data_IF_121595753570
#
_entry.id   IF_121595753570
#
_cell.length_a   1.000
_cell.length_b   1.000
_cell.length_c   1.000
_cell.angle_alpha   90.00
_cell.angle_beta   90.00
_cell.angle_gamma   90.00
#
_symmetry.space_group_name_H-M   'P 1'
#
loop_
_entity.id
_entity.type
_entity.pdbx_description
1 polymer ?
#
# COMPACT_ATOMS: atom_id res chain seq x y z
N UNK A 1 -11.66 -36.54 -0.85
CA UNK A 1 -11.46 -35.91 0.73
C UNK A 1 -9.88 -35.91 0.76
N UNK A 2 -9.87 -34.12 0.41
CA UNK A 2 -10.58 -33.33 0.59
C UNK A 2 -9.18 -32.50 1.08
N UNK A 3 -8.28 -31.78 0.98
CA UNK A 3 -7.33 -31.51 1.74
C UNK A 3 -7.19 -29.92 1.11
N UNK A 4 -8.40 -28.97 1.67
CA UNK A 4 -8.09 -27.56 1.45
C UNK A 4 -7.32 -27.23 2.38
N UNK A 5 -5.85 -26.46 2.32
CA UNK A 5 -5.67 -25.09 2.36
C UNK A 5 -4.32 -24.69 1.74
N UNK A 6 -4.24 -24.08 0.80
CA UNK A 6 -3.45 -23.04 0.42
C UNK A 6 -3.34 -22.06 1.11
N UNK A 7 -3.09 -22.11 2.08
CA UNK A 7 -2.81 -20.81 2.91
C UNK A 7 -1.73 -19.63 1.92
N UNK A 8 -1.77 -19.27 1.54
CA UNK A 8 -1.33 -17.81 1.04
C UNK A 8 -0.38 -17.40 1.35
N UNK A 9 0.66 -17.70 0.93
CA UNK A 9 2.15 -17.66 1.09
C UNK A 9 2.80 -15.88 0.58
N UNK A 10 1.94 -14.88 1.52
CA UNK A 10 2.10 -14.17 0.93
C UNK A 10 3.96 -14.20 1.47
N UNK A 11 5.27 -13.74 0.52
CA UNK A 11 6.13 -13.30 0.33
C UNK A 11 6.37 -12.57 1.09
N UNK A 12 6.66 -12.77 2.71
CA UNK A 12 7.28 -11.80 3.50
C UNK A 12 8.74 -11.56 2.95
N UNK A 13 8.82 -10.55 2.50
CA UNK A 13 10.02 -9.97 2.10
C UNK A 13 11.09 -10.07 3.01
N UNK A 14 12.39 -11.24 2.76
CA UNK A 14 13.59 -10.68 3.86
C UNK A 14 13.87 -9.66 4.58
N UNK A 15 13.66 -9.97 5.45
CA UNK A 15 14.61 -8.85 6.72
C UNK A 15 15.83 -8.49 6.29
N UNK A 16 15.15 -6.98 5.50
CA UNK A 16 16.20 -6.19 5.29
C UNK A 16 16.31 -5.72 6.93
N UNK A 17 17.48 -5.52 7.43
CA UNK A 17 17.63 -4.71 8.52
C UNK A 17 17.75 -3.16 8.87
N UNK A 18 17.18 -2.51 7.87
CA UNK A 18 16.55 -1.07 7.48
C UNK A 18 15.68 -0.74 8.17
N UNK A 19 15.38 0.68 8.53
CA UNK A 19 13.97 1.15 8.75
C UNK A 19 12.86 0.65 7.39
N UNK A 20 12.09 -0.29 7.85
CA UNK A 20 11.79 -0.44 6.34
C UNK A 20 10.05 0.03 6.78
N UNK A 21 9.11 1.19 5.83
CA UNK A 21 8.06 1.57 5.53
C UNK A 21 6.89 0.62 5.13
N UNK A 22 6.25 -0.03 5.58
CA UNK A 22 4.95 -0.91 5.25
C UNK A 22 3.84 0.27 4.65
N UNK A 23 3.65 0.02 3.28
CA UNK A 23 2.15 0.74 2.60
C UNK A 23 1.14 0.16 2.47
N UNK A 24 -0.40 0.35 2.66
CA UNK A 24 -0.87 -0.88 2.41
C UNK A 24 -1.83 -0.24 1.45
N UNK A 25 -1.70 -0.29 0.02
CA UNK A 25 -2.71 0.08 -1.24
C UNK A 25 -3.51 -0.07 -1.49
N UNK A 26 -4.94 0.37 -1.34
CA UNK A 26 -6.03 -0.37 -2.09
C UNK A 26 -6.58 0.23 -3.30
N UNK A 27 -6.56 -0.28 -4.08
CA UNK A 27 -6.97 0.29 -5.53
C UNK A 27 -8.53 -0.07 -5.71
N UNK A 28 -9.42 1.19 -6.32
CA UNK A 28 -10.50 1.02 -6.80
C UNK A 28 -10.99 1.57 -8.09
N UNK A 29 -11.67 1.40 -9.30
CA UNK A 29 -12.31 2.11 -10.04
C UNK A 29 -13.55 2.99 -10.13
N UNK A 30 -13.06 4.15 -10.35
CA UNK A 30 -14.37 5.27 -9.99
C UNK A 30 -15.32 4.86 -11.28
N UNK A 31 -16.43 5.65 -11.18
CA UNK A 31 -17.92 5.67 -12.55
C UNK A 31 -17.10 6.35 -13.81
N UNK A 32 -16.10 6.82 -13.53
CA UNK A 32 -15.20 7.83 -14.91
C UNK A 32 -14.52 6.74 -15.15
N UNK A 33 -14.05 5.27 -14.85
CA UNK A 33 -13.03 4.20 -15.55
C UNK A 33 -11.90 4.76 -15.27
N UNK A 34 -11.31 5.72 -14.35
CA UNK A 34 -10.32 6.15 -13.27
C UNK A 34 -9.61 5.11 -12.47
N UNK A 35 -8.59 4.71 -12.21
CA UNK A 35 -8.09 4.03 -10.94
C UNK A 35 -8.06 5.15 -9.71
N UNK A 36 -8.93 4.83 -8.78
CA UNK A 36 -8.45 5.61 -7.76
C UNK A 36 -8.09 4.78 -6.04
N UNK A 37 -7.75 5.26 -5.12
CA UNK A 37 -7.16 4.75 -4.14
C UNK A 37 -6.59 5.69 -3.07
N UNK A 38 -6.34 4.95 -1.69
CA UNK A 38 -5.91 5.21 -0.70
C UNK A 38 -4.90 4.49 -0.49
N UNK A 39 -3.41 4.99 -0.55
CA UNK A 39 -2.30 4.62 0.32
C UNK A 39 -2.14 4.69 2.04
N UNK A 40 -2.29 3.59 2.75
CA UNK A 40 -2.22 3.27 4.21
C UNK A 40 -1.04 3.29 4.82
N UNK A 41 -0.14 3.94 5.89
CA UNK A 41 0.84 3.70 6.39
C UNK A 41 0.64 2.66 7.63
N UNK A 42 1.17 1.94 7.46
CA UNK A 42 0.74 0.41 7.97
C UNK A 42 0.98 0.90 9.91
N UNK A 43 2.10 1.43 9.82
CA UNK A 43 2.61 1.76 11.30
C UNK A 43 1.84 3.11 11.99
N UNK A 44 1.13 4.07 11.37
CA UNK A 44 0.87 5.16 12.06
C UNK A 44 -0.73 5.23 11.53
N UNK A 45 -1.30 4.46 10.82
CA UNK A 45 -2.50 4.35 9.98
C UNK A 45 -2.88 5.20 9.00
N UNK A 46 -1.81 6.98 8.86
CA UNK A 46 -1.98 7.77 8.03
C UNK A 46 -2.59 7.09 6.81
N UNK A 47 -3.32 7.62 6.29
CA UNK A 47 -4.17 7.86 5.00
C UNK A 47 -3.84 8.95 3.76
N UNK A 48 -3.23 8.71 2.41
CA UNK A 48 -3.54 9.51 1.49
C UNK A 48 -4.39 9.40 0.30
N UNK A 49 -5.58 10.17 0.03
CA UNK A 49 -6.15 9.48 -1.16
C UNK A 49 -5.29 9.92 -2.58
N UNK A 50 -5.75 8.79 -3.60
CA UNK A 50 -4.94 9.59 -4.96
C UNK A 50 -6.18 9.03 -5.81
N UNK A 51 -6.22 10.30 -6.80
CA UNK A 51 -6.92 9.93 -8.10
C UNK A 51 -6.54 10.27 -9.53
N UNK A 52 -6.71 8.87 -10.34
CA UNK A 52 -5.32 8.21 -11.48
C UNK A 52 -4.12 7.99 -10.63
N UNK A 53 -3.95 6.46 -11.50
CA UNK A 53 -2.78 5.65 -10.95
C UNK A 53 -1.34 6.72 -11.11
N UNK A 54 -1.34 7.62 -12.32
CA UNK A 54 -0.23 8.89 -12.32
C UNK A 54 0.39 9.11 -11.28
N UNK A 55 -0.97 9.60 -9.94
CA UNK A 55 -0.85 10.13 -8.80
C UNK A 55 -0.18 9.47 -7.17
N UNK A 56 -0.21 8.12 -7.67
CA UNK A 56 0.62 7.02 -6.47
C UNK A 56 1.54 7.33 -6.42
N UNK A 57 2.56 7.74 -7.01
CA UNK A 57 3.97 8.42 -6.18
C UNK A 57 4.16 8.96 -5.72
N UNK A 58 2.93 10.00 -5.81
CA UNK A 58 2.85 11.57 -5.14
C UNK A 58 2.88 10.93 -3.89
N UNK A 59 1.58 10.43 -3.92
CA UNK A 59 1.10 9.77 -2.22
C UNK A 59 2.13 9.62 -1.40
N UNK A 60 2.16 8.00 -2.56
CA UNK A 60 3.73 7.35 -1.89
C UNK A 60 4.83 8.11 -1.43
N UNK A 61 5.45 8.98 -2.01
CA UNK A 61 6.40 10.13 -1.59
C UNK A 61 5.50 11.41 -0.14
N UNK A 62 4.58 11.76 -0.17
CA UNK A 62 3.81 12.59 1.17
C UNK A 62 3.87 11.52 2.13
N UNK A 63 3.92 10.31 1.92
CA UNK A 63 3.32 9.26 3.34
C UNK A 63 4.98 9.08 3.92
N UNK A 64 6.20 9.18 2.94
CA UNK A 64 7.63 8.78 3.36
C UNK A 64 8.18 10.09 4.11
N UNK A 65 7.67 10.87 2.99
CA UNK A 65 8.53 12.44 4.03
C UNK A 65 8.15 12.88 5.19
N UNK A 66 6.98 12.61 5.74
CA UNK A 66 6.67 12.80 7.25
C UNK A 66 7.52 11.75 8.24
N UNK A 67 8.62 10.91 7.68
CA UNK A 67 9.29 10.45 9.00
C UNK A 67 10.49 11.05 9.29
N UNK A 68 10.76 12.29 8.85
CA UNK A 68 11.75 13.20 8.82
C UNK A 68 11.81 14.25 10.07
N UNK A 69 10.80 14.34 11.51
CA UNK A 69 10.87 15.28 11.97
C UNK A 69 11.42 14.61 13.68
#
# INVERSE_FOLDING_TARGET
MGDDDRGRGGMEPPEHPGDYTTLIVRIWQDDAGRLSGVVERARTGEKVQFHGLETLSRAVASLLSTTER
#
